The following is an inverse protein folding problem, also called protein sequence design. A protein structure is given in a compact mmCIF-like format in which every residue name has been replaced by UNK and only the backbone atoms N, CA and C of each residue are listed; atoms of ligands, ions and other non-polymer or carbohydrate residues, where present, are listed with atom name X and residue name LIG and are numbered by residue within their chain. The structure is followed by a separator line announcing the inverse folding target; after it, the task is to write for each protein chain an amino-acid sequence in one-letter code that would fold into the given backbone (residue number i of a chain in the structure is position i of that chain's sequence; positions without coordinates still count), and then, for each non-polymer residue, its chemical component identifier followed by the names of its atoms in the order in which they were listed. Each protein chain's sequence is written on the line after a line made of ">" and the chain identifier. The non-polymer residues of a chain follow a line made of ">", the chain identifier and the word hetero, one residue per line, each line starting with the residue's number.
data_IF_818741941502
#
_entry.id   IF_818741941502
#
_cell.length_a   1.000
_cell.length_b   1.000
_cell.length_c   1.000
_cell.angle_alpha   90.00
_cell.angle_beta   90.00
_cell.angle_gamma   90.00
#
_symmetry.space_group_name_H-M   'P 1'
#
loop_
_entity.id
_entity.type
_entity.pdbx_description
1 polymer ?
#
# COMPACT_ATOMS: atom_id res chain seq x y z
N UNK A 1 29.92 16.53 32.41
CA UNK A 1 29.67 14.87 32.25
C UNK A 1 28.06 14.69 32.74
N UNK A 2 27.28 15.05 32.13
CA UNK A 2 25.87 14.19 32.24
C UNK A 2 25.88 12.83 32.67
N UNK A 3 25.96 12.31 33.79
CA UNK A 3 25.45 10.67 33.77
C UNK A 3 24.15 10.50 33.11
N UNK A 4 24.40 9.78 32.29
CA UNK A 4 23.22 9.22 31.71
C UNK A 4 22.74 7.89 32.34
N UNK A 5 23.28 7.83 33.34
CA UNK A 5 22.90 6.21 34.04
C UNK A 5 22.47 6.76 35.59
N UNK A 6 22.26 7.80 36.37
CA UNK A 6 22.30 8.23 37.55
C UNK A 6 21.27 7.19 38.39
N UNK A 7 21.56 6.07 38.88
CA UNK A 7 21.63 5.72 40.14
C UNK A 7 20.09 6.01 40.77
N UNK A 8 19.00 6.17 40.37
CA UNK A 8 18.10 6.23 40.99
C UNK A 8 17.31 4.54 41.10
N UNK A 9 17.33 4.32 42.08
CA UNK A 9 16.80 3.04 42.47
C UNK A 9 15.48 2.92 42.31
N UNK A 10 14.81 3.61 41.10
CA UNK A 10 12.95 3.30 41.26
C UNK A 10 12.29 2.07 41.37
N UNK A 11 11.74 2.19 42.63
CA UNK A 11 10.73 1.09 43.13
C UNK A 11 9.50 1.36 42.81
N UNK A 12 8.79 0.34 42.53
CA UNK A 12 7.46 0.16 42.34
C UNK A 12 6.88 0.59 43.52
N UNK A 13 5.31 1.58 43.32
CA UNK A 13 4.85 2.51 44.00
C UNK A 13 5.66 4.04 45.16
N UNK A 14 7.05 3.69 44.65
CA UNK A 14 8.08 4.99 44.58
C UNK A 14 6.90 6.19 44.70
N UNK A 15 7.84 7.59 45.39
CA UNK A 15 7.58 8.56 44.85
C UNK A 15 8.09 9.15 43.85
N UNK A 16 7.48 9.82 42.30
CA UNK A 16 7.87 10.95 41.05
C UNK A 16 8.53 11.91 42.12
N UNK A 17 9.41 12.41 41.79
CA UNK A 17 9.85 13.89 41.88
C UNK A 17 9.52 15.02 41.51
N UNK A 18 8.95 15.64 41.76
CA UNK A 18 8.22 17.19 41.66
C UNK A 18 8.68 17.68 40.05
N UNK A 19 10.01 17.73 40.31
CA UNK A 19 11.10 18.20 39.10
C UNK A 19 11.36 17.47 38.11
N UNK A 20 10.98 15.67 38.47
CA UNK A 20 11.70 14.85 37.32
C UNK A 20 10.82 15.43 36.29
N UNK A 21 12.07 15.54 34.89
CA UNK A 21 12.05 15.61 33.28
C UNK A 21 12.84 14.92 33.23
N UNK A 22 12.54 13.73 32.05
CA UNK A 22 13.01 12.93 31.24
C UNK A 22 13.99 13.79 29.95
N UNK A 23 15.25 14.15 30.34
CA UNK A 23 16.66 14.94 29.74
C UNK A 23 16.67 14.32 28.17
N UNK A 24 16.64 12.69 28.16
CA UNK A 24 16.35 12.53 26.92
C UNK A 24 14.74 12.33 26.03
N UNK A 25 14.13 13.08 26.26
CA UNK A 25 13.19 13.51 25.84
C UNK A 25 12.87 13.70 24.35
N UNK A 26 13.85 14.56 24.20
CA UNK A 26 14.46 14.78 22.71
C UNK A 26 14.62 13.50 21.79
N UNK A 27 14.95 12.86 22.37
CA UNK A 27 15.48 11.43 21.31
C UNK A 27 14.15 10.84 20.64
N UNK A 28 13.20 11.26 21.27
CA UNK A 28 11.77 11.12 20.18
C UNK A 28 11.67 11.26 18.93
N UNK A 29 11.33 12.86 18.68
CA UNK A 29 11.67 13.44 17.09
C UNK A 29 13.05 13.06 16.59
N UNK A 30 14.11 12.49 17.04
CA UNK A 30 15.17 12.15 16.97
C UNK A 30 14.88 11.16 15.68
N UNK A 31 15.02 10.07 16.74
CA UNK A 31 13.96 8.69 16.43
C UNK A 31 13.29 8.74 15.09
N UNK A 32 12.30 9.02 15.52
CA UNK A 32 10.97 9.09 14.26
C UNK A 32 11.44 10.04 13.27
N UNK A 33 12.09 11.09 13.40
CA UNK A 33 12.73 12.13 12.28
C UNK A 33 13.83 10.94 11.46
N UNK A 34 14.71 10.25 12.24
CA UNK A 34 15.26 9.09 11.58
C UNK A 34 14.94 7.98 10.44
N UNK A 35 13.49 7.50 11.34
CA UNK A 35 12.80 6.20 11.03
C UNK A 35 12.36 7.07 9.55
N UNK A 36 12.16 8.11 9.49
CA UNK A 36 11.72 8.84 8.36
C UNK A 36 12.28 8.60 7.17
N UNK A 37 13.66 9.32 7.43
CA UNK A 37 14.96 8.95 6.56
C UNK A 37 15.09 7.94 6.04
N UNK A 38 14.98 7.20 6.72
CA UNK A 38 15.52 6.06 6.67
C UNK A 38 14.86 5.40 5.74
N UNK A 39 13.33 4.98 6.13
CA UNK A 39 12.44 4.44 5.46
C UNK A 39 12.32 5.57 3.68
N UNK A 40 12.40 6.88 3.66
CA UNK A 40 12.80 7.23 2.63
C UNK A 40 14.14 7.05 1.66
N UNK A 41 15.23 6.94 1.92
CA UNK A 41 16.33 6.43 1.46
C UNK A 41 16.54 4.69 1.03
N UNK A 42 15.78 3.76 1.73
CA UNK A 42 15.64 2.54 1.13
C UNK A 42 14.29 2.48 -0.05
N UNK A 43 13.69 3.76 0.40
CA UNK A 43 12.41 3.81 -0.64
C UNK A 43 12.76 3.97 -1.94
N UNK A 44 13.83 5.00 -1.96
CA UNK A 44 14.61 5.44 -3.29
C UNK A 44 15.64 4.67 -3.38
N UNK A 45 16.51 3.79 -2.72
CA UNK A 45 17.31 3.09 -3.32
C UNK A 45 16.43 1.72 -4.20
N UNK A 46 15.19 1.23 -3.50
CA UNK A 46 14.53 0.35 -4.41
C UNK A 46 14.11 0.65 -5.70
N UNK A 47 13.71 1.37 -5.92
CA UNK A 47 12.94 2.63 -6.44
C UNK A 47 14.04 2.57 -7.61
N UNK A 48 15.51 3.04 -7.28
CA UNK A 48 16.90 3.27 -8.39
C UNK A 48 16.93 2.13 -9.19
N UNK A 49 17.33 0.78 -8.19
CA UNK A 49 17.52 -0.73 -8.46
C UNK A 49 16.25 -1.18 -9.51
N UNK A 50 14.84 -0.69 -9.57
CA UNK A 50 13.91 -0.86 -10.86
C UNK A 50 14.05 -0.32 -12.11
N UNK A 51 15.55 0.95 -11.97
CA UNK A 51 15.68 1.66 -13.04
C UNK A 51 14.15 2.81 -13.41
N UNK A 52 13.24 2.94 -12.54
CA UNK A 52 12.35 3.81 -12.21
C UNK A 52 13.06 5.67 -11.60
N UNK A 53 12.87 6.57 -12.45
CA UNK A 53 13.38 8.38 -12.25
C UNK A 53 13.30 8.13 -10.87
N UNK A 54 13.93 8.67 -10.21
CA UNK A 54 13.31 9.51 -8.56
C UNK A 54 12.75 10.66 -8.43
N UNK A 55 12.21 11.36 -9.83
CA UNK A 55 11.54 12.53 -9.94
C UNK A 55 10.55 12.58 -9.33
N UNK A 56 9.74 11.21 -9.85
CA UNK A 56 7.80 11.46 -9.32
C UNK A 56 8.09 11.03 -7.69
N UNK A 57 9.20 10.13 -7.09
CA UNK A 57 9.03 9.99 -5.88
C UNK A 57 9.50 11.11 -5.04
N UNK A 58 10.29 11.84 -5.52
CA UNK A 58 11.10 13.41 -4.61
C UNK A 58 9.53 14.12 -4.43
N UNK A 59 9.12 14.37 -6.08
CA UNK A 59 7.43 15.02 -5.94
C UNK A 59 6.68 14.76 -4.93
N UNK A 60 6.57 13.13 -5.07
CA UNK A 60 5.22 12.27 -3.98
C UNK A 60 5.79 13.39 -2.41
N UNK A 61 6.97 13.08 -2.32
CA UNK A 61 6.96 13.57 -0.76
C UNK A 61 7.10 14.91 -0.54
N UNK A 62 7.47 15.67 -1.41
CA UNK A 62 7.00 17.29 -0.89
C UNK A 62 5.59 17.31 -1.05
N UNK A 63 4.41 16.69 -2.00
CA UNK A 63 3.17 17.16 -1.87
C UNK A 63 2.77 16.25 -0.53
N UNK A 64 2.96 14.83 0.05
CA UNK A 64 2.86 14.48 0.86
C UNK A 64 2.92 14.66 2.08
N UNK A 65 3.95 15.05 2.77
CA UNK A 65 4.96 15.45 4.04
C UNK A 65 3.58 16.40 4.58
N UNK A 66 3.72 17.67 3.76
CA UNK A 66 2.78 18.80 4.32
C UNK A 66 1.20 18.70 4.49
N UNK A 67 0.71 17.64 3.30
CA UNK A 67 -0.65 17.34 3.25
C UNK A 67 -0.89 16.11 4.61
N UNK A 68 0.11 15.29 5.09
CA UNK A 68 0.44 14.44 5.97
C UNK A 68 0.22 15.39 7.24
N UNK A 69 0.89 16.28 7.53
CA UNK A 69 1.04 17.44 8.75
C UNK A 69 -0.02 17.79 9.48
N UNK A 70 -0.63 18.90 7.93
CA UNK A 70 -1.99 19.39 8.23
C UNK A 70 -2.65 17.99 8.79
N UNK A 71 -3.50 17.23 7.88
CA UNK A 71 -4.24 16.39 8.10
C UNK A 71 -4.24 15.73 9.59
N UNK A 72 -2.78 15.46 10.16
CA UNK A 72 -2.45 15.36 11.59
C UNK A 72 -2.76 16.10 12.32
N UNK A 73 -2.73 17.77 12.04
CA UNK A 73 -3.20 18.19 13.07
C UNK A 73 -4.90 18.87 13.04
N UNK A 74 -5.98 18.84 11.91
CA UNK A 74 -7.20 18.57 11.30
C UNK A 74 -7.65 17.28 12.31
N UNK A 75 -7.45 16.18 12.29
CA UNK A 75 -7.54 14.83 12.79
C UNK A 75 -7.71 14.90 14.29
N UNK A 76 -6.36 15.84 14.45
CA UNK A 76 -6.16 15.48 16.38
C UNK A 76 -6.60 16.45 16.53
N UNK A 77 -7.11 17.58 16.12
CA UNK A 77 -8.06 18.38 16.91
C UNK A 77 -9.36 17.96 16.79
N UNK A 78 -9.98 17.79 16.00
CA UNK A 78 -11.49 17.60 15.22
C UNK A 78 -11.78 15.89 16.23
N UNK A 79 -10.76 15.31 16.50
CA UNK A 79 -11.08 14.17 17.64
C UNK A 79 -10.95 14.60 19.16
N UNK A 80 -10.44 16.23 19.69
CA UNK A 80 -10.36 16.43 21.17
C UNK A 80 -12.06 17.07 21.27
N UNK A 81 -13.08 16.77 21.49
CA UNK A 81 -14.53 16.46 21.60
C UNK A 81 -14.51 18.74 22.69
N UNK A 82 -13.45 18.31 23.57
CA UNK A 82 -13.54 19.66 24.35
C UNK A 82 -13.15 21.28 23.65
N UNK A 83 -12.86 21.21 22.44
CA UNK A 83 -12.46 22.71 22.11
C UNK A 83 -13.47 22.86 21.39
N UNK A 84 -14.54 24.22 22.30
CA UNK A 84 -15.19 25.04 21.91
C UNK A 84 -14.88 25.32 20.56
N UNK A 85 -15.50 25.07 19.19
CA UNK A 85 -15.36 26.04 18.17
C UNK A 85 -15.26 26.76 17.45
N UNK A 86 -14.82 27.85 18.67
CA UNK A 86 -14.90 29.52 18.53
C UNK A 86 -13.31 29.52 17.20
N UNK A 87 -12.90 29.08 17.40
CA UNK A 87 -12.06 29.11 15.97
C UNK A 87 -11.24 27.54 15.60
N UNK A 88 -11.95 27.70 14.08
CA UNK A 88 -11.75 26.97 12.81
C UNK A 88 -10.59 27.09 12.69
N UNK A 89 -9.94 28.11 12.34
CA UNK A 89 -8.41 27.81 11.77
C UNK A 89 -7.56 27.23 12.62
N UNK A 90 -7.71 27.32 13.75
CA UNK A 90 -6.84 26.68 15.04
C UNK A 90 -6.55 25.00 14.73
N UNK A 91 -7.33 24.58 13.79
CA UNK A 91 -7.31 22.88 13.30
C UNK A 91 -6.06 22.90 12.55
N UNK A 92 -5.43 24.48 11.94
CA UNK A 92 -4.45 24.28 11.08
C UNK A 92 -2.89 24.17 11.44
N UNK A 93 -3.19 24.74 13.42
CA UNK A 93 -1.61 24.88 14.05
C UNK A 93 -1.31 23.77 14.14
N UNK A 94 -0.54 23.44 13.68
CA UNK A 94 0.12 21.93 13.23
C UNK A 94 1.72 22.48 14.66
N UNK A 95 1.73 23.15 15.07
CA UNK A 95 3.13 23.56 15.71
C UNK A 95 2.15 23.70 17.25
N UNK A 96 0.97 23.27 17.28
CA UNK A 96 -0.13 23.22 19.00
C UNK A 96 0.43 21.74 18.97
N UNK A 97 -0.06 21.01 20.44
CA UNK A 97 -0.38 19.82 20.82
C UNK A 97 -1.65 19.38 19.84
N UNK A 98 -1.98 17.90 20.01
CA UNK A 98 -3.11 17.23 19.55
C UNK A 98 -2.87 16.68 17.97
N UNK A 99 -2.02 16.45 17.46
CA UNK A 99 -1.59 15.61 16.41
C UNK A 99 -1.82 14.33 16.46
N UNK A 100 -3.13 13.80 15.40
CA UNK A 100 -3.52 12.19 14.73
C UNK A 100 -2.41 11.59 13.88
N UNK A 101 -2.12 10.71 14.52
CA UNK A 101 -1.28 9.80 13.11
C UNK A 101 -2.11 8.82 12.28
N UNK A 102 -3.44 8.94 12.18
CA UNK A 102 -4.35 8.72 11.70
C UNK A 102 -5.16 9.66 10.38
N UNK A 103 -5.00 11.25 10.75
CA UNK A 103 -5.12 11.68 10.17
C UNK A 103 -3.86 12.20 9.41
N UNK A 104 -2.78 11.78 9.67
CA UNK A 104 -1.63 12.08 8.98
C UNK A 104 -1.35 10.89 7.74
N UNK A 105 -1.89 9.71 8.50
CA UNK A 105 -1.51 8.23 7.08
C UNK A 105 -2.88 8.85 5.95
N UNK A 106 -4.03 8.90 6.35
CA UNK A 106 -5.04 9.19 5.58
C UNK A 106 -4.76 10.59 4.45
N UNK A 107 -4.44 11.80 5.03
CA UNK A 107 -4.09 12.97 4.12
C UNK A 107 -3.21 12.37 3.32
N UNK A 108 -1.68 12.91 4.29
CA UNK A 108 -0.69 12.19 3.41
C UNK A 108 -0.46 11.04 2.54
N UNK A 109 -1.03 9.69 2.77
CA UNK A 109 -1.37 8.49 2.48
C UNK A 109 -2.16 8.72 1.08
N UNK A 110 -3.38 9.22 0.96
CA UNK A 110 -4.29 9.47 0.06
C UNK A 110 -3.43 10.84 -1.04
N UNK A 111 -2.72 11.34 -0.67
CA UNK A 111 -1.80 13.08 -1.46
C UNK A 111 -1.10 11.95 -2.39
N UNK A 112 0.12 10.72 -1.57
CA UNK A 112 1.26 10.25 -2.29
C UNK A 112 0.26 9.20 -3.91
N UNK A 113 -1.02 9.09 -3.19
CA UNK A 113 -1.57 7.68 -3.84
C UNK A 113 -2.03 8.75 -5.19
N UNK A 114 -2.97 9.73 -4.89
CA UNK A 114 -3.46 10.62 -6.09
C UNK A 114 -2.25 10.80 -6.88
N UNK A 115 -1.15 11.43 -6.40
CA UNK A 115 -0.10 11.95 -7.13
C UNK A 115 0.55 10.78 -7.81
N UNK A 116 0.65 9.63 -7.66
CA UNK A 116 1.46 8.47 -8.15
C UNK A 116 0.58 7.77 -9.16
N UNK A 117 -0.86 7.48 -8.97
CA UNK A 117 -2.08 7.31 -9.84
C UNK A 117 -2.07 8.37 -10.88
N UNK A 118 -2.01 9.62 -10.98
CA UNK A 118 -1.93 10.95 -11.82
C UNK A 118 -1.02 10.79 -12.94
N UNK A 119 0.49 10.54 -12.31
CA UNK A 119 1.52 10.09 -13.07
C UNK A 119 1.76 9.06 -13.76
N UNK A 120 1.08 8.09 -12.98
CA UNK A 120 0.49 6.65 -13.50
C UNK A 120 0.72 6.78 -15.48
N UNK A 121 -0.12 7.61 -15.33
CA UNK A 121 -1.14 7.68 -16.89
C UNK A 121 0.03 8.15 -17.67
N UNK A 122 1.08 9.13 -17.36
CA UNK A 122 2.03 9.39 -18.40
C UNK A 122 3.28 8.47 -18.58
N UNK A 123 3.80 8.23 -17.24
CA UNK A 123 4.83 7.44 -16.91
C UNK A 123 4.74 5.94 -16.93
N UNK A 124 3.31 5.40 -17.34
CA UNK A 124 3.33 4.27 -17.63
C UNK A 124 3.68 2.99 -16.34
N UNK A 125 4.01 3.66 -14.99
CA UNK A 125 4.40 3.51 -14.04
C UNK A 125 3.51 3.19 -13.27
N UNK A 126 2.92 1.45 -12.74
CA UNK A 126 1.98 1.19 -11.68
C UNK A 126 1.90 1.82 -10.81
N UNK A 127 0.98 2.31 -10.01
CA UNK A 127 1.11 2.61 -9.02
C UNK A 127 1.71 1.50 -7.80
N UNK A 128 1.15 0.88 -7.77
CA UNK A 128 1.28 -0.66 -7.29
C UNK A 128 2.62 -1.19 -7.22
N UNK A 129 3.66 -0.44 -8.22
CA UNK A 129 5.07 -0.28 -7.97
C UNK A 129 5.70 0.20 -7.17
N UNK A 130 5.27 1.16 -6.98
CA UNK A 130 6.01 2.18 -5.96
C UNK A 130 5.27 2.03 -4.55
N UNK A 131 4.03 1.38 -4.60
CA UNK A 131 3.68 1.05 -3.23
C UNK A 131 4.27 -0.09 -2.33
N UNK A 132 4.33 -1.08 -3.29
CA UNK A 132 5.46 -2.12 -3.14
C UNK A 132 6.93 -1.60 -2.76
N UNK A 133 7.67 -0.61 -3.34
CA UNK A 133 8.48 -0.38 -3.00
C UNK A 133 9.18 0.61 -1.56
N UNK A 134 7.59 1.41 -0.77
CA UNK A 134 7.62 2.37 -0.25
C UNK A 134 6.78 1.34 1.28
N UNK A 135 5.47 1.14 1.04
CA UNK A 135 5.08 1.05 2.07
C UNK A 135 5.23 -0.18 3.04
N UNK A 136 6.08 -1.45 2.22
CA UNK A 136 6.60 -2.67 3.31
C UNK A 136 7.68 -1.34 4.43
N UNK A 137 8.42 -0.50 4.01
CA UNK A 137 9.62 -0.05 4.71
C UNK A 137 9.31 0.66 5.75
N UNK A 138 7.63 0.87 5.62
CA UNK A 138 7.06 2.43 6.69
C UNK A 138 7.54 1.51 8.20
N UNK A 139 7.60 -0.25 7.91
CA UNK A 139 7.83 -0.99 9.53
C UNK A 139 9.18 -0.86 9.87
N UNK A 140 10.24 0.15 9.14
CA UNK A 140 11.24 -0.02 9.67
C UNK A 140 11.11 1.89 10.13
N UNK A 141 10.41 2.49 9.55
CA UNK A 141 10.35 3.82 10.94
C UNK A 141 9.28 3.37 11.78
N UNK A 142 8.70 2.71 11.94
CA UNK A 142 7.60 2.47 12.70
C UNK A 142 8.47 1.41 13.86
N UNK A 143 9.49 0.98 13.81
CA UNK A 143 10.38 -0.21 14.47
C UNK A 143 11.52 0.83 15.22
N UNK A 144 11.63 1.53 13.92
CA UNK A 144 12.73 2.78 15.27
C UNK A 144 11.37 3.95 15.99
N UNK A 145 10.95 4.36 15.57
CA UNK A 145 9.89 5.41 16.37
C UNK A 145 9.36 4.65 17.61
N UNK A 146 8.95 3.37 17.82
CA UNK A 146 8.75 3.10 18.90
C UNK A 146 10.18 3.18 20.12
N UNK A 147 10.97 3.10 19.76
CA UNK A 147 12.29 3.67 20.62
C UNK A 147 11.54 4.88 21.00
N UNK A 148 11.49 5.58 20.21
CA UNK A 148 11.22 7.25 20.87
C UNK A 148 9.97 7.46 21.49
N UNK A 149 8.94 6.06 21.42
CA UNK A 149 8.23 6.02 22.82
C UNK A 149 8.33 6.33 24.18
N UNK A 150 9.69 5.04 24.15
CA UNK A 150 10.20 4.72 25.29
C UNK A 150 10.73 6.16 26.25
N UNK A 151 11.47 6.84 24.99
CA UNK A 151 11.98 8.42 25.91
C UNK A 151 10.99 9.49 26.37
N UNK A 152 9.78 9.12 25.62
CA UNK A 152 9.02 10.20 25.51
C UNK A 152 7.65 9.72 26.83
N UNK A 153 8.15 8.53 27.07
CA UNK A 153 7.17 7.77 28.44
C UNK A 153 5.78 7.96 27.60
N UNK A 154 4.93 6.99 26.58
CA UNK A 154 4.25 7.00 25.95
C UNK A 154 3.96 5.78 25.25
N UNK A 155 2.68 5.44 25.58
CA UNK A 155 1.99 3.81 24.79
C UNK A 155 2.92 2.84 25.24
N UNK A 156 3.07 2.89 26.35
CA UNK A 156 3.97 1.54 27.27
C UNK A 156 2.62 0.30 27.62
N UNK A 157 3.23 -0.93 28.34
CA UNK A 157 2.05 -1.98 27.75
C UNK A 157 1.23 -1.54 29.65
N UNK A 158 0.52 -3.10 30.00
CA UNK A 158 0.17 -2.89 31.17
C UNK A 158 0.50 -2.77 32.13
N UNK A 159 0.43 -2.88 33.42
CA UNK A 159 0.48 -2.40 34.59
C UNK A 159 1.43 -3.92 34.83
N UNK A 160 2.53 -4.01 35.44
CA UNK A 160 3.57 -4.62 36.04
C UNK A 160 3.51 -4.73 37.45
N UNK A 161 2.91 -5.97 38.39
CA UNK A 161 2.35 -6.05 39.38
C UNK A 161 4.21 -6.66 40.12
N UNK A 162 4.88 -7.42 39.41
CA UNK A 162 6.03 -7.89 39.99
C UNK A 162 6.91 -7.53 39.36
N UNK A 163 7.68 -7.04 39.48
CA UNK A 163 9.30 -6.20 38.81
C UNK A 163 10.27 -7.07 38.31
N UNK A 164 9.82 -8.94 39.09
CA UNK A 164 11.02 -9.54 38.76
C UNK A 164 10.72 -10.23 37.47
N UNK A 165 9.25 -9.75 36.31
CA UNK A 165 9.23 -9.85 35.31
C UNK A 165 9.54 -9.40 34.11
N UNK A 166 10.32 -8.09 34.67
CA UNK A 166 11.20 -7.18 33.73
C UNK A 166 12.54 -7.18 34.11
N UNK A 167 13.19 -7.84 34.76
CA UNK A 167 14.51 -8.14 35.83
C UNK A 167 15.46 -8.10 34.46
N UNK A 168 14.94 -9.04 33.43
CA UNK A 168 15.72 -9.77 32.14
C UNK A 168 16.10 -8.24 31.52
N UNK A 169 15.42 -7.01 31.11
CA UNK A 169 15.58 -6.01 30.61
C UNK A 169 17.20 -5.29 31.34
N UNK A 170 18.28 -4.47 30.34
CA UNK A 170 18.71 -3.41 30.60
C UNK A 170 18.35 -2.20 31.48
N UNK A 171 19.52 -2.11 32.62
CA UNK A 171 18.73 -0.70 33.64
C UNK A 171 18.56 0.65 32.75
N UNK A 172 18.98 0.89 31.36
CA UNK A 172 18.02 1.62 30.40
C UNK A 172 17.28 1.83 30.49
N UNK A 173 16.27 1.04 30.02
CA UNK A 173 15.19 0.42 29.29
C UNK A 173 14.39 0.32 30.71
N UNK A 174 14.43 -0.46 31.56
CA UNK A 174 12.85 -0.51 32.72
C UNK A 174 13.38 0.55 33.54
N UNK A 175 13.87 1.70 33.86
CA UNK A 175 14.11 2.42 34.59
C UNK A 175 13.30 3.32 33.73
N UNK A 176 12.59 3.29 32.54
CA UNK A 176 11.61 4.21 31.84
C UNK A 176 10.49 3.73 31.52
N UNK A 177 10.22 2.57 32.19
CA UNK A 177 8.75 2.00 31.85
C UNK A 177 7.58 2.46 33.22
N UNK A 178 7.65 3.97 32.79
CA UNK A 178 6.38 4.16 33.81
C UNK A 178 6.51 5.66 33.33
N UNK A 179 4.83 6.03 34.03
CA UNK A 179 3.66 7.30 32.97
C UNK A 179 4.16 8.22 34.00
N UNK A 180 4.79 9.98 33.61
CA UNK A 180 5.00 10.40 34.31
C UNK A 180 3.63 11.48 34.30
N UNK A 181 3.03 11.49 33.46
CA UNK A 181 1.91 12.27 33.16
C UNK A 181 0.65 10.94 32.75
N UNK A 182 -0.52 10.60 33.60
CA UNK A 182 -1.61 10.10 32.98
C UNK A 182 -2.21 10.38 31.49
N UNK A 183 -1.95 9.84 30.72
CA UNK A 183 -2.51 9.80 29.33
C UNK A 183 -3.84 10.05 28.97
N UNK A 184 -5.04 9.76 30.00
CA UNK A 184 -6.29 10.05 30.50
C UNK A 184 -6.77 11.57 30.40
N UNK A 185 -6.06 11.66 32.02
CA UNK A 185 -6.54 13.08 32.25
C UNK A 185 -5.44 14.26 32.33
N UNK A 186 -4.36 13.85 32.05
CA UNK A 186 -3.36 14.97 31.62
C UNK A 186 -2.24 15.76 33.19
N UNK A 187 -2.83 14.68 34.33
CA UNK A 187 -1.97 15.07 35.70
C UNK A 187 -1.03 13.86 35.61
N UNK A 188 0.03 14.59 36.15
CA UNK A 188 0.76 14.66 36.94
C UNK A 188 0.90 13.24 38.06
N UNK A 189 1.51 12.40 37.49
CA UNK A 189 1.38 11.11 38.37
C UNK A 189 2.29 11.29 39.63
N UNK A 190 1.72 10.86 41.01
CA UNK A 190 2.78 10.66 42.60
C UNK A 190 3.47 9.96 42.83
N UNK A 191 2.79 8.65 41.87
CA UNK A 191 3.42 6.99 42.38
C UNK A 191 4.05 6.30 41.22
N UNK A 192 5.33 5.72 41.31
CA UNK A 192 6.11 5.60 40.12
C UNK A 192 4.69 3.25 39.91
N UNK A 193 4.08 3.97 38.67
CA UNK A 193 3.74 2.04 38.41
C UNK A 193 4.35 1.55 37.16
N UNK A 194 5.44 0.20 37.32
CA UNK A 194 6.13 0.03 36.02
C UNK A 194 5.00 -0.68 34.96
N UNK A 195 5.40 -0.61 34.06
CA UNK A 195 4.42 -0.98 32.93
C UNK A 195 5.50 -2.10 32.00
N UNK A 196 4.30 -2.72 31.37
CA UNK A 196 5.31 -3.59 30.52
C UNK A 196 5.87 -3.27 28.87
N UNK A 197 6.91 -3.72 28.98
CA UNK A 197 7.88 -2.93 27.44
C UNK A 197 7.36 -3.38 26.05
N UNK A 198 5.79 -3.43 25.90
CA UNK A 198 5.02 -2.83 24.85
C UNK A 198 5.97 -2.68 23.74
N UNK A 199 6.78 -1.30 23.74
CA UNK A 199 6.89 -0.35 22.89
C UNK A 199 7.74 -1.64 22.08
N UNK A 200 9.22 -2.32 23.00
CA UNK A 200 10.04 -3.22 22.25
C UNK A 200 9.28 -4.09 21.60
N UNK A 201 8.02 -5.01 21.80
CA UNK A 201 7.35 -5.94 21.08
C UNK A 201 7.05 -5.60 19.99
N UNK A 202 6.67 -4.09 19.83
CA UNK A 202 5.97 -3.53 18.64
C UNK A 202 7.36 -3.58 17.49
N UNK A 203 8.56 -3.25 18.45
CA UNK A 203 9.62 -2.82 17.49
C UNK A 203 9.99 -3.60 16.93
N UNK A 204 10.28 -4.86 17.29
CA UNK A 204 10.75 -5.77 17.40
C UNK A 204 9.62 -6.76 15.80
N UNK A 205 8.84 -6.91 16.60
CA UNK A 205 7.71 -7.43 15.32
C UNK A 205 7.43 -6.64 14.03
N UNK A 206 7.20 -5.54 14.21
CA UNK A 206 7.20 -4.72 12.96
C UNK A 206 8.92 -4.90 12.23
N UNK A 207 9.79 -5.01 12.83
CA UNK A 207 11.13 -5.23 12.20
C UNK A 207 11.54 -6.53 11.31
N UNK A 208 10.47 -7.60 12.23
CA UNK A 208 10.76 -8.85 11.63
C UNK A 208 9.29 -9.06 10.62
N UNK A 209 8.83 -8.21 10.40
CA UNK A 209 7.68 -8.41 9.37
C UNK A 209 8.25 -7.61 8.24
N UNK A 210 9.04 -6.63 8.40
CA UNK A 210 9.60 -5.91 7.33
C UNK A 210 10.93 -7.11 6.90
N UNK A 211 11.46 -7.64 7.53
CA UNK A 211 13.11 -8.29 7.26
C UNK A 211 11.98 -9.89 6.44
N UNK A 212 10.48 -10.51 6.72
CA UNK A 212 9.43 -11.01 6.15
C UNK A 212 9.13 -10.78 4.72
N UNK A 213 8.74 -9.98 4.88
CA UNK A 213 8.05 -9.12 3.66
C UNK A 213 9.26 -8.94 2.47
N UNK A 214 10.34 -8.05 2.59
CA UNK A 214 11.90 -8.21 2.04
C UNK A 214 12.42 -9.11 1.50
N UNK A 215 12.98 -10.07 2.40
CA UNK A 215 13.15 -11.24 1.61
C UNK A 215 13.12 -12.61 1.87
N UNK A 216 11.57 -13.15 2.36
CA UNK A 216 11.07 -14.07 2.20
C UNK A 216 9.68 -13.80 1.28
N UNK A 217 8.94 -13.07 1.37
CA UNK A 217 7.93 -13.04 0.67
C UNK A 217 8.02 -12.65 -0.29
N UNK A 218 8.55 -11.05 -0.78
CA UNK A 218 9.34 -11.25 -2.16
C UNK A 218 9.85 -12.20 -3.04
N UNK A 219 10.38 -12.80 -2.50
CA UNK A 219 11.71 -14.22 -3.42
C UNK A 219 10.40 -15.49 -3.23
N UNK A 220 9.71 -15.82 -2.14
CA UNK A 220 8.71 -16.34 -1.96
C UNK A 220 7.86 -17.41 -3.47
N UNK A 221 8.03 -16.33 -4.26
CA UNK A 221 7.55 -17.46 -5.44
C UNK A 221 8.49 -17.93 -6.70
N UNK A 222 10.02 -17.41 -6.42
CA UNK A 222 11.21 -17.82 -6.88
C UNK A 222 11.57 -19.44 -6.67
N UNK A 223 11.00 -19.13 -5.39
CA UNK A 223 11.29 -20.87 -4.24
C UNK A 223 10.25 -22.05 -5.05
N UNK A 224 9.22 -21.20 -4.98
CA UNK A 224 8.42 -22.60 -5.31
C UNK A 224 7.72 -22.66 -7.03
N UNK A 225 8.08 -21.44 -7.75
CA UNK A 225 8.08 -21.97 -8.90
C UNK A 225 9.54 -22.96 -9.46
N UNK A 226 8.94 -23.69 -10.86
CA UNK A 226 9.55 -24.90 -11.81
C UNK A 226 11.05 -23.24 -11.96
N UNK A 227 12.03 -24.30 -11.89
CA UNK A 227 13.51 -23.34 -12.01
C UNK A 227 13.93 -23.18 -13.33
N UNK A 228 14.13 -22.39 -14.10
CA UNK A 228 14.54 -21.56 -15.57
C UNK A 228 15.35 -22.90 -16.04
N UNK A 229 16.55 -23.10 -15.99
CA UNK A 229 17.06 -24.44 -16.08
C UNK A 229 17.30 -25.88 -16.36
N UNK A 230 15.89 -25.94 -15.09
CA UNK A 230 14.98 -27.31 -15.44
C UNK A 230 14.22 -27.06 -16.31
N UNK A 231 13.65 -26.06 -17.09
CA UNK A 231 12.59 -25.99 -18.28
C UNK A 231 13.71 -26.21 -19.75
N UNK A 232 14.27 -25.05 -19.46
CA UNK A 232 15.64 -25.02 -20.76
C UNK A 232 16.85 -24.95 -20.18
N UNK A 233 17.56 -26.54 -20.24
CA UNK A 233 19.06 -26.20 -19.57
C UNK A 233 19.84 -25.82 -20.45
N UNK A 234 19.91 -25.76 -21.69
CA UNK A 234 21.00 -25.11 -22.80
C UNK A 234 20.85 -23.30 -22.37
N UNK A 235 19.52 -22.80 -22.69
CA UNK A 235 19.72 -21.47 -22.86
C UNK A 235 20.26 -20.59 -21.05
N UNK A 236 20.12 -21.50 -20.09
CA UNK A 236 20.70 -21.13 -18.94
C UNK A 236 21.79 -21.86 -18.02
N UNK A 237 22.51 -22.13 -18.92
CA UNK A 237 24.16 -22.29 -18.26
C UNK A 237 24.00 -21.38 -16.75
N UNK A 238 23.72 -22.23 -15.35
CA UNK A 238 24.60 -21.46 -13.95
C UNK A 238 24.75 -22.58 -13.42
N UNK A 239 25.80 -22.59 -12.28
CA UNK A 239 25.88 -23.78 -10.94
C UNK A 239 25.02 -24.23 -10.56
N UNK A 240 23.85 -23.55 -10.50
CA UNK A 240 22.77 -24.37 -10.36
C UNK A 240 22.15 -25.60 -11.55
N UNK A 241 22.45 -25.47 -12.54
CA UNK A 241 22.16 -26.26 -13.26
C UNK A 241 23.48 -27.61 -13.30
N UNK A 242 22.32 -29.15 -13.04
CA UNK A 242 23.79 -30.39 -13.25
C UNK A 242 23.80 -30.67 -14.54
N UNK A 243 23.29 -30.05 -15.62
CA UNK A 243 23.39 -30.53 -16.82
C UNK A 243 24.42 -29.51 -17.79
N UNK A 244 24.00 -28.22 -17.56
CA UNK A 244 25.12 -27.22 -18.44
C UNK A 244 25.40 -26.60 -17.43
N UNK A 245 26.78 -26.71 -16.69
CA UNK A 245 27.10 -25.31 -15.90
C UNK A 245 28.00 -24.38 -16.70
N UNK A 246 28.51 -24.79 -17.66
CA UNK A 246 28.86 -23.44 -18.62
C UNK A 246 28.33 -23.85 -20.25
N UNK A 247 28.22 -22.90 -20.87
CA UNK A 247 27.99 -23.22 -22.46
C UNK A 247 28.97 -22.27 -23.20
N UNK A 248 29.14 -22.67 -24.67
CA UNK A 248 29.70 -21.42 -25.42
C UNK A 248 28.15 -20.94 -26.08
N UNK A 249 28.68 -19.20 -26.36
CA UNK A 249 28.26 -18.48 -26.46
C UNK A 249 26.96 -18.74 -27.86
N UNK A 250 27.55 -19.43 -28.90
CA UNK A 250 26.74 -19.80 -30.09
C UNK A 250 26.02 -21.03 -30.26
N UNK A 251 26.14 -21.69 -28.70
CA UNK A 251 25.30 -22.62 -28.53
C UNK A 251 23.85 -22.17 -27.91
N UNK A 252 23.87 -20.83 -27.53
CA UNK A 252 22.10 -20.68 -26.73
C UNK A 252 21.63 -19.86 -27.94
N UNK A 253 19.93 -19.85 -28.14
CA UNK A 253 19.35 -19.19 -28.25
C UNK A 253 18.96 -17.86 -28.21
N UNK A 254 18.67 -17.24 -29.14
CA UNK A 254 18.73 -15.58 -28.75
C UNK A 254 17.24 -15.13 -28.17
N UNK A 255 17.54 -14.56 -26.99
CA UNK A 255 16.29 -14.22 -26.40
C UNK A 255 16.16 -13.13 -26.34
N UNK A 256 15.05 -12.51 -26.95
CA UNK A 256 14.90 -10.80 -26.90
C UNK A 256 14.85 -10.09 -25.42
N UNK A 257 15.22 -9.48 -24.92
CA UNK A 257 15.25 -8.95 -23.48
C UNK A 257 15.68 -7.81 -23.27
N UNK A 258 14.76 -7.00 -22.25
CA UNK A 258 14.78 -5.15 -22.11
C UNK A 258 15.96 -5.13 -21.58
N UNK A 259 17.50 -5.66 -21.50
CA UNK A 259 18.53 -5.56 -21.19
C UNK A 259 19.28 -5.98 -21.32
N UNK A 260 21.03 -5.96 -22.03
CA UNK A 260 21.96 -7.07 -22.20
C UNK A 260 21.80 -7.93 -20.88
N UNK A 261 21.48 -9.29 -21.54
CA UNK A 261 22.19 -10.14 -20.16
C UNK A 261 23.78 -9.75 -20.05
N UNK A 262 23.92 -10.01 -18.62
CA UNK A 262 25.35 -9.92 -18.15
C UNK A 262 25.45 -11.15 -17.51
N UNK A 263 26.70 -12.38 -18.65
CA UNK A 263 27.07 -13.31 -18.28
C UNK A 263 28.04 -12.94 -17.48
N UNK A 264 29.16 -14.02 -16.80
CA UNK A 264 30.37 -14.43 -16.48
C UNK A 264 31.10 -15.56 -17.48
N UNK A 265 32.02 -15.12 -17.53
CA UNK A 265 33.20 -15.90 -17.88
C UNK A 265 33.85 -17.11 -17.16
N UNK A 266 33.46 -18.60 -17.71
CA UNK A 266 33.78 -19.37 -17.44
C UNK A 266 35.09 -20.02 -18.13
N UNK A 267 35.61 -21.05 -17.95
CA UNK A 267 36.69 -22.06 -18.08
C UNK A 267 36.68 -21.69 -19.78
N UNK A 268 37.94 -21.92 -20.20
CA UNK A 268 37.78 -22.48 -21.54
C UNK A 268 36.93 -21.76 -22.93
N UNK A 269 37.13 -20.34 -22.49
CA UNK A 269 35.82 -19.34 -23.27
C UNK A 269 34.58 -19.40 -23.35
N UNK A 270 34.15 -19.96 -22.12
CA UNK A 270 33.00 -20.74 -21.92
C UNK A 270 32.16 -19.55 -20.93
N UNK A 271 30.62 -19.43 -21.26
CA UNK A 271 30.30 -18.50 -20.43
C UNK A 271 29.36 -19.02 -19.15
N UNK A 272 28.38 -18.23 -18.14
CA UNK A 272 27.62 -19.01 -17.70
C UNK A 272 26.70 -17.44 -16.49
N UNK A 273 25.93 -17.91 -16.00
CA UNK A 273 25.02 -17.05 -15.53
C UNK A 273 24.52 -17.28 -13.84
N UNK A 274 24.83 -15.71 -13.58
CA UNK A 274 24.78 -16.30 -11.65
C UNK A 274 23.13 -16.48 -11.57
N UNK A 275 22.77 -17.01 -10.29
CA UNK A 275 21.36 -17.79 -10.26
C UNK A 275 20.37 -16.11 -10.34
N UNK A 276 20.68 -14.83 -9.66
CA UNK A 276 20.04 -14.04 -10.00
C UNK A 276 19.92 -13.77 -11.58
N UNK A 277 20.61 -13.78 -12.55
CA UNK A 277 20.77 -13.18 -13.74
C UNK A 277 19.60 -14.58 -14.32
N UNK A 278 19.65 -15.61 -13.98
CA UNK A 278 19.23 -16.84 -14.79
C UNK A 278 17.73 -16.60 -14.27
N UNK A 279 17.17 -15.84 -13.25
CA UNK A 279 15.68 -15.36 -13.30
C UNK A 279 15.20 -14.22 -13.84
N UNK A 280 15.89 -13.26 -13.64
CA UNK A 280 15.97 -12.13 -14.74
C UNK A 280 16.05 -12.25 -15.90
N UNK A 281 16.75 -13.34 -16.67
CA UNK A 281 16.57 -13.82 -18.18
C UNK A 281 15.11 -14.27 -18.35
N UNK A 282 14.87 -15.30 -17.33
CA UNK A 282 13.91 -15.87 -17.96
C UNK A 282 12.74 -15.57 -17.97
N UNK A 283 12.32 -14.39 -16.88
CA UNK A 283 10.79 -14.12 -16.72
C UNK A 283 10.88 -12.17 -16.86
N UNK A 284 11.62 -11.65 -16.00
CA UNK A 284 11.96 -10.23 -15.70
C UNK A 284 11.92 -9.18 -16.99
N UNK A 285 13.38 -10.13 -17.46
CA UNK A 285 13.43 -9.26 -18.76
C UNK A 285 12.85 -9.94 -20.31
N UNK A 286 12.37 -10.79 -19.94
CA UNK A 286 11.98 -11.46 -21.17
C UNK A 286 10.91 -10.62 -21.75
N UNK A 287 11.05 -10.22 -23.39
CA UNK A 287 10.50 -9.58 -24.23
C UNK A 287 9.44 -10.58 -25.10
N UNK A 288 8.38 -10.82 -24.93
CA UNK A 288 8.02 -11.14 -26.70
C UNK A 288 7.82 -10.75 -27.71
N UNK A 289 7.80 -10.93 -28.75
CA UNK A 289 7.22 -10.46 -30.26
C UNK A 289 6.39 -9.28 -29.81
N UNK A 290 6.64 -8.12 -30.66
CA UNK A 290 5.76 -7.27 -30.81
C UNK A 290 4.60 -7.37 -31.35
N UNK A 291 4.49 -8.03 -32.83
CA UNK A 291 3.49 -7.87 -33.22
C UNK A 291 2.30 -9.07 -32.70
N UNK A 292 3.26 -10.05 -31.97
CA UNK A 292 1.99 -10.41 -30.96
C UNK A 292 1.10 -10.08 -30.34
N UNK A 293 2.18 -8.84 -29.25
CA UNK A 293 1.71 -8.16 -28.44
C UNK A 293 0.42 -7.21 -28.72
N UNK A 294 0.88 -6.78 -29.56
CA UNK A 294 -0.31 -5.64 -30.48
C UNK A 294 -1.50 -6.75 -30.70
N UNK A 295 -1.22 -7.36 -31.06
CA UNK A 295 -2.71 -8.26 -31.62
C UNK A 295 -3.29 -8.41 -30.48
N UNK A 296 -2.75 -8.92 -28.92
CA UNK A 296 -3.50 -8.82 -28.08
C UNK A 296 -3.96 -8.02 -27.55
N UNK A 297 -2.89 -6.64 -27.55
CA UNK A 297 -3.53 -5.13 -27.20
C UNK A 297 -4.67 -4.99 -27.60
N UNK A 298 -4.81 -5.03 -29.42
CA UNK A 298 -5.75 -4.17 -30.13
C UNK A 298 -7.06 -5.33 -29.56
N UNK A 299 -7.17 -6.45 -28.73
CA UNK A 299 -8.06 -7.21 -28.74
C UNK A 299 -8.94 -6.34 -27.16
N UNK A 300 -8.16 -6.04 -26.13
CA UNK A 300 -8.26 -5.39 -25.30
C UNK A 300 -8.82 -4.03 -25.70
N UNK A 301 -8.11 -3.02 -26.82
CA UNK A 301 -8.52 -1.72 -27.11
C UNK A 301 -10.26 -2.04 -27.42
N UNK A 302 -10.19 -2.69 -28.63
CA UNK A 302 -11.67 -3.17 -28.79
C UNK A 302 -12.53 -3.36 -27.96
N UNK A 303 -12.04 -4.22 -26.75
CA UNK A 303 -13.16 -4.25 -25.44
C UNK A 303 -13.58 -3.24 -24.66
N UNK A 304 -12.52 -1.68 -24.81
CA UNK A 304 -12.86 -0.38 -24.27
C UNK A 304 -13.49 0.30 -24.80
N UNK A 305 -13.52 -0.08 -26.56
CA UNK A 305 -14.50 1.12 -27.31
C UNK A 305 -15.60 0.55 -26.95
N UNK A 306 -15.97 -1.01 -26.51
CA UNK A 306 -17.30 -1.27 -26.32
C UNK A 306 -18.28 -0.71 -25.83
N UNK A 307 -17.98 -0.10 -24.54
CA UNK A 307 -18.67 0.86 -23.62
C UNK A 307 -18.54 2.55 -24.11
N UNK A 308 -17.36 2.80 -25.02
CA UNK A 308 -17.53 3.80 -25.04
C UNK A 308 -18.99 4.02 -26.43
N UNK A 309 -18.89 3.34 -27.28
CA UNK A 309 -20.17 3.30 -28.39
C UNK A 309 -21.39 3.17 -27.84
N UNK A 310 -21.07 2.22 -26.67
CA UNK A 310 -22.68 2.09 -25.86
C UNK A 310 -22.87 2.85 -25.22
N UNK A 311 -21.96 4.03 -24.79
CA UNK A 311 -22.53 5.58 -24.29
C UNK A 311 -23.01 6.52 -25.39
N UNK A 312 -22.23 6.19 -26.38
CA UNK A 312 -23.22 7.11 -27.63
C UNK A 312 -24.12 6.53 -28.07
N UNK A 313 -24.27 5.79 -28.76
CA UNK A 313 -25.91 4.99 -28.65
C UNK A 313 -26.39 5.21 -27.23
N UNK A 314 -26.70 4.82 -26.42
CA UNK A 314 -27.57 5.26 -25.28
C UNK A 314 -27.90 6.61 -25.44
N UNK A 315 -26.76 7.87 -25.15
CA UNK A 315 -27.15 9.55 -25.45
C UNK A 315 -27.69 9.87 -26.46
N UNK A 316 -27.53 9.09 -27.82
CA UNK A 316 -28.00 9.25 -28.96
C UNK A 316 -29.54 8.89 -28.86
N UNK A 317 -29.87 7.65 -28.65
CA UNK A 317 -31.52 7.09 -28.02
C UNK A 317 -32.13 8.11 -26.87
N UNK A 318 -31.76 8.47 -26.06
CA UNK A 318 -31.85 9.36 -24.81
C UNK A 318 -32.72 10.83 -25.44
N UNK A 319 -31.69 11.21 -26.45
CA UNK A 319 -32.04 12.29 -27.36
C UNK A 319 -33.27 12.52 -28.04
N UNK A 320 -33.60 10.92 -28.96
CA UNK A 320 -34.27 10.50 -29.65
C UNK A 320 -35.84 10.29 -29.15
N UNK A 321 -35.52 9.43 -27.73
CA UNK A 321 -37.21 10.22 -27.27
C UNK A 321 -37.29 10.90 -26.99
N UNK A 322 -36.61 12.14 -26.37
CA UNK A 322 -36.63 13.04 -25.97
C UNK A 322 -36.95 14.35 -26.99
N UNK A 323 -36.75 13.80 -28.47
CA UNK A 323 -37.29 14.62 -29.24
C UNK A 323 -39.09 13.77 -30.01
N UNK A 324 -38.94 12.68 -29.80
CA UNK A 324 -40.54 11.88 -30.00
C UNK A 324 -41.61 12.78 -29.09
N UNK A 325 -40.65 13.10 -27.51
CA UNK A 325 -42.32 13.11 -26.41
C UNK A 325 -41.96 14.54 -26.68
N UNK A 326 -40.62 15.76 -27.08
CA UNK A 326 -41.21 17.19 -27.18
C UNK A 326 -42.29 17.54 -28.79
N UNK A 327 -41.98 16.46 -29.67
CA UNK A 327 -42.87 16.54 -31.01
C UNK A 327 -44.29 16.27 -30.50
N UNK A 328 -44.94 15.63 -29.68
CA UNK A 328 -45.96 15.88 -29.66
C UNK A 328 -46.03 16.06 -28.20
N UNK A 329 -45.72 16.95 -27.73
CA UNK A 329 -45.73 18.05 -26.76
C UNK A 329 -46.34 19.50 -26.96
N UNK A 330 -45.73 19.55 -28.57
CA UNK A 330 -46.10 21.37 -29.37
C UNK A 330 -47.65 20.74 -30.06
N UNK A 331 -47.87 19.07 -30.16
CA UNK A 331 -48.85 19.17 -30.42
C UNK A 331 -50.62 19.38 -29.57
N UNK A 332 -49.86 18.80 -28.22
CA UNK A 332 -50.77 19.27 -27.09
C UNK A 332 -50.81 20.47 -26.62
N UNK A 333 -49.72 21.47 -27.16
CA UNK A 333 -49.80 22.74 -27.35
C UNK A 333 -50.70 23.83 -27.83
N UNK A 334 -50.57 23.24 -29.05
CA UNK A 334 -51.54 23.34 -30.12
C UNK A 334 -52.76 23.29 -30.17
N UNK A 335 -53.34 22.19 -28.90
CA UNK A 335 -54.74 21.79 -28.68
C UNK A 335 -55.38 20.54 -29.27
N UNK A 336 -54.30 20.43 -30.10
CA UNK A 336 -54.38 18.88 -31.17
C UNK A 336 -54.83 17.82 -30.94
N UNK A 337 -54.18 17.25 -28.96
CA UNK A 337 -54.33 16.12 -28.54
C UNK A 337 -54.92 16.62 -26.91
N UNK A 338 -55.32 15.42 -26.29
CA UNK A 338 -55.65 15.93 -24.83
C UNK A 338 -54.16 15.45 -23.82
N UNK A 339 -54.38 15.98 -22.25
CA UNK A 339 -53.68 15.46 -21.68
C UNK A 339 -53.26 14.54 -21.63
N UNK A 340 -54.45 12.90 -21.55
CA UNK A 340 -54.05 12.07 -21.17
C UNK A 340 -53.38 11.53 -22.15
N UNK A 341 -54.16 11.80 -23.57
CA UNK A 341 -53.23 11.13 -24.76
C UNK A 341 -51.55 11.27 -24.72
N UNK A 342 -51.06 12.18 -24.14
CA UNK A 342 -49.96 12.77 -23.88
C UNK A 342 -49.13 12.27 -23.12
N UNK A 343 -49.74 11.96 -22.04
CA UNK A 343 -49.68 10.60 -21.13
C UNK A 343 -49.05 9.12 -21.45
N UNK A 344 -50.28 8.60 -21.69
CA UNK A 344 -50.02 7.46 -22.52
C UNK A 344 -48.99 7.40 -23.60
N UNK A 345 -48.95 8.09 -24.32
CA UNK A 345 -47.87 8.44 -25.82
C UNK A 345 -46.24 8.70 -24.97
N UNK A 346 -46.53 9.46 -23.89
CA UNK A 346 -45.16 9.13 -22.92
C UNK A 346 -44.77 8.00 -22.83
N UNK A 347 -46.05 7.27 -21.67
CA UNK A 347 -45.53 6.08 -21.61
C UNK A 347 -45.34 4.67 -22.36
N UNK A 348 -46.24 4.62 -23.78
CA UNK A 348 -45.59 3.68 -24.22
C UNK A 348 -44.27 4.19 -24.78
N UNK A 349 -44.34 5.26 -25.66
CA UNK A 349 -42.76 5.41 -26.45
C UNK A 349 -41.45 5.00 -25.22
N UNK A 350 -41.49 5.50 -24.07
CA UNK A 350 -40.43 5.17 -23.06
C UNK A 350 -40.66 3.43 -22.71
N UNK A 351 -42.13 2.95 -22.75
CA UNK A 351 -41.78 1.54 -22.85
C UNK A 351 -41.25 0.52 -24.19
N UNK A 352 -41.57 0.73 -25.05
CA UNK A 352 -40.68 0.85 -26.46
C UNK A 352 -39.51 0.90 -25.87
N UNK A 353 -38.72 2.07 -25.70
CA UNK A 353 -37.39 1.48 -25.91
C UNK A 353 -37.00 1.06 -23.95
N UNK A 354 -37.63 0.54 -22.76
CA UNK A 354 -36.94 0.07 -22.04
C UNK A 354 -35.93 -0.71 -21.71
N UNK A 355 -36.50 -1.70 -23.05
CA UNK A 355 -35.33 -3.12 -22.77
C UNK A 355 -33.80 -2.34 -23.45
N UNK A 356 -33.89 -1.93 -24.43
CA UNK A 356 -32.55 -1.67 -25.12
C UNK A 356 -31.83 -0.36 -24.49
N UNK A 357 -32.61 0.67 -24.06
CA UNK A 357 -31.75 1.79 -22.69
C UNK A 357 -31.73 0.78 -21.58
N UNK A 358 -31.97 -0.04 -20.71
CA UNK A 358 -31.78 -1.12 -19.87
C UNK A 358 -30.40 -1.77 -20.61
N UNK A 359 -30.46 -2.08 -21.65
CA UNK A 359 -29.12 -3.25 -21.86
C UNK A 359 -28.01 -2.02 -22.20
N UNK A 360 -28.29 -0.77 -22.84
CA UNK A 360 -27.49 0.00 -23.50
C UNK A 360 -26.50 0.56 -21.68
N UNK A 361 -27.25 0.77 -20.83
CA UNK A 361 -27.17 1.21 -19.34
C UNK A 361 -26.09 0.55 -18.83
N UNK A 362 -26.55 -1.09 -18.86
CA UNK A 362 -25.52 -2.33 -18.31
C UNK A 362 -23.76 -2.14 -19.08
N UNK A 363 -23.96 -2.05 -20.47
CA UNK A 363 -22.72 -2.16 -21.63
C UNK A 363 -21.89 -0.48 -21.52
N UNK A 364 -22.71 0.53 -20.93
CA UNK A 364 -22.10 2.03 -21.31
C UNK A 364 -21.36 2.02 -19.15
N UNK A 365 -21.40 0.72 -18.66
CA UNK A 365 -21.13 1.00 -17.39
C UNK A 365 -19.69 0.63 -16.99
N UNK A 366 -19.17 1.99 -16.69
CA UNK A 366 -17.27 2.00 -16.73
C UNK A 366 -16.86 1.01 -15.76
N UNK A 367 -17.50 0.68 -14.41
CA UNK A 367 -16.98 -0.80 -13.91
C UNK A 367 -17.34 -1.76 -14.16
N UNK A 368 -18.48 -2.01 -14.75
CA UNK A 368 -18.49 -3.23 -15.20
C UNK A 368 -17.92 -3.58 -17.15
N UNK A 369 -17.40 -2.19 -17.57
CA UNK A 369 -17.17 -2.85 -18.53
C UNK A 369 -15.04 -3.16 -18.20
N UNK A 370 -14.85 -2.42 -17.16
CA UNK A 370 -13.70 -2.57 -16.43
C UNK A 370 -13.55 -4.32 -15.90
N UNK A 371 -14.58 -4.56 -15.32
CA UNK A 371 -14.57 -5.84 -14.85
C UNK A 371 -14.47 -7.35 -15.92
N UNK A 372 -14.55 -6.66 -16.82
CA UNK A 372 -14.85 -7.44 -18.03
C UNK A 372 -13.24 -7.46 -18.62
N UNK A 373 -12.92 -6.46 -18.52
CA UNK A 373 -11.57 -6.59 -19.77
C UNK A 373 -11.33 -7.93 -19.13
N UNK A 374 -9.98 -8.61 -20.44
CA UNK A 374 -9.31 -9.96 -19.98
C UNK A 374 -8.04 -9.30 -20.71
N UNK A 375 -6.96 -9.17 -20.02
CA UNK A 375 -5.60 -9.54 -20.52
C UNK A 375 -4.61 -10.67 -20.42
N UNK A 376 -5.17 -11.92 -20.53
CA UNK A 376 -4.91 -13.17 -19.80
C UNK A 376 -4.24 -13.42 -21.05
N UNK A 377 -4.42 -13.46 -22.50
CA UNK A 377 -3.50 -13.48 -23.36
C UNK A 377 -2.19 -12.93 -23.23
N UNK A 378 -2.10 -11.52 -23.05
CA UNK A 378 -0.64 -10.52 -22.75
C UNK A 378 0.05 -11.33 -21.31
N UNK A 379 -0.86 -12.03 -20.37
CA UNK A 379 -0.02 -12.17 -19.79
C UNK A 379 0.65 -13.64 -19.76
N UNK A 380 -0.21 -14.50 -20.67
CA UNK A 380 0.45 -15.66 -21.35
C UNK A 380 1.90 -15.57 -22.08
N UNK A 381 1.91 -14.27 -23.35
CA UNK A 381 2.71 -13.86 -24.17
C UNK A 381 3.83 -13.68 -23.32
N UNK A 382 3.68 -12.83 -22.15
CA UNK A 382 4.83 -12.79 -21.18
C UNK A 382 5.51 -13.46 -20.00
N UNK A 383 4.35 -14.33 -20.09
CA UNK A 383 4.91 -15.16 -19.14
C UNK A 383 4.84 -17.13 -20.02
N UNK A 384 5.32 -18.00 -20.84
CA UNK A 384 4.84 -18.76 -22.00
C UNK A 384 5.65 -19.78 -20.67
N UNK A 385 6.29 -20.06 -20.18
CA UNK A 385 6.83 -21.30 -19.25
C UNK A 385 5.94 -21.05 -17.59
N UNK A 386 4.85 -20.13 -17.60
CA UNK A 386 4.13 -20.01 -16.53
C UNK A 386 4.89 -19.87 -15.43
N UNK A 387 6.23 -19.37 -14.95
CA UNK A 387 6.97 -19.40 -13.56
C UNK A 387 5.79 -18.42 -12.83
N UNK A 388 5.97 -18.82 -11.47
CA UNK A 388 5.39 -18.11 -10.00
C UNK A 388 5.94 -17.47 -9.82
N UNK A 389 4.67 -16.00 -9.76
CA UNK A 389 5.98 -14.49 -9.79
C UNK A 389 4.87 -13.91 -8.22
N UNK A 390 5.64 -12.77 -7.83
CA UNK A 390 5.60 -11.98 -6.64
C UNK A 390 4.58 -10.81 -7.58
N UNK A 391 3.61 -10.61 -7.99
CA UNK A 391 3.47 -9.05 -8.78
C UNK A 391 2.66 -7.92 -7.92
N UNK A 392 3.09 -6.92 -8.55
CA UNK A 392 2.88 -5.63 -8.22
C UNK A 392 1.87 -5.69 -7.07
N UNK A 393 1.90 -5.15 -5.91
CA UNK A 393 0.95 -4.27 -5.15
C UNK A 393 0.53 -5.85 -3.78
N UNK A 394 1.24 -6.74 -4.32
CA UNK A 394 1.32 -8.03 -3.15
C UNK A 394 2.24 -7.58 -2.09
N UNK A 395 3.55 -7.34 -2.45
CA UNK A 395 4.13 -6.95 -0.86
C UNK A 395 3.65 -5.68 0.00
N UNK A 396 3.10 -4.41 -0.59
CA UNK A 396 1.87 -3.56 0.02
C UNK A 396 0.90 -4.38 0.51
N UNK A 397 0.38 -5.36 0.57
CA UNK A 397 -0.91 -6.27 0.61
C UNK A 397 -0.54 -7.08 1.63
N UNK A 398 0.49 -7.70 2.14
CA UNK A 398 1.32 -8.48 2.95
C UNK A 398 1.70 -7.71 4.00
N UNK A 399 2.10 -6.32 3.82
CA UNK A 399 2.22 -5.01 4.59
C UNK A 399 0.79 -5.02 5.76
N UNK A 400 -0.26 -5.01 5.17
CA UNK A 400 -1.36 -4.63 5.77
C UNK A 400 -1.91 -5.80 6.66
N UNK A 401 -1.83 -7.39 6.16
CA UNK A 401 -2.43 -8.32 6.50
C UNK A 401 -1.48 -8.14 7.95
N UNK A 402 0.32 -8.47 7.32
CA UNK A 402 0.66 -8.23 8.78
C UNK A 402 0.87 -7.83 9.74
N UNK A 403 0.88 -6.32 9.48
CA UNK A 403 0.84 -5.21 10.34
C UNK A 403 -0.58 -5.47 11.55
N UNK A 404 -1.87 -5.46 10.67
CA UNK A 404 -3.12 -5.73 11.44
C UNK A 404 -2.79 -7.10 12.19
N UNK A 405 -2.27 -8.04 11.66
CA UNK A 405 -1.82 -9.14 12.49
C UNK A 405 -0.94 -9.02 13.79
N UNK A 406 -0.06 -8.42 13.53
CA UNK A 406 0.55 -7.45 14.92
C UNK A 406 -0.07 -6.55 15.79
N UNK A 407 -1.10 -5.90 15.01
CA UNK A 407 -1.58 -5.03 15.94
C UNK A 407 -3.15 -5.90 16.75
N UNK A 408 -3.29 -7.25 16.25
CA UNK A 408 -4.63 -8.10 16.51
C UNK A 408 -3.77 -8.71 18.73
N UNK A 409 -2.48 -9.02 18.16
CA UNK A 409 -2.04 -9.65 18.96
C UNK A 409 -1.54 -8.46 20.42
N UNK A 410 -1.07 -7.12 19.91
CA UNK A 410 -0.65 -6.46 21.16
C UNK A 410 -1.51 -5.75 21.46
N UNK A 411 -2.52 -5.12 20.40
CA UNK A 411 -3.73 -4.29 21.42
C UNK A 411 -4.33 -4.58 22.49
N UNK A 412 -4.49 -6.56 22.85
CA UNK A 412 -4.59 -6.47 24.06
C UNK A 412 -4.05 -6.19 25.73
N UNK A 413 -2.59 -5.55 24.90
CA UNK A 413 -1.62 -4.97 26.10
C UNK A 413 -1.49 -3.67 26.25
N UNK A 414 -2.56 -3.26 25.30
CA UNK A 414 -2.38 -1.80 25.38
C UNK A 414 -3.60 -1.07 26.46
N UNK A 415 -3.52 0.00 27.12
CA UNK A 415 -4.74 0.37 27.60
C UNK A 415 -5.80 0.96 26.79
N UNK A 416 -7.10 1.29 26.93
CA UNK A 416 -8.10 1.60 26.04
C UNK A 416 -8.29 2.48 25.65
N UNK A 417 -7.91 3.96 25.78
CA UNK A 417 -7.51 5.14 25.23
C UNK A 417 -6.23 5.35 24.23
N UNK A 418 -5.42 4.45 24.12
CA UNK A 418 -3.84 3.75 23.21
C UNK A 418 -4.37 3.22 21.97
N UNK A 419 -5.47 2.69 22.45
CA UNK A 419 -6.23 2.05 20.93
C UNK A 419 -6.49 2.69 19.98
N UNK A 420 -6.97 2.39 18.66
CA UNK A 420 -7.10 2.95 16.88
C UNK A 420 -8.34 3.78 17.21
N UNK A 421 -9.30 3.15 18.19
CA UNK A 421 -10.79 3.52 18.56
C UNK A 421 -10.53 3.60 19.91
N UNK A 422 -10.57 4.83 20.43
CA UNK A 422 -10.28 4.93 21.82
C UNK A 422 -11.19 5.31 22.46
N UNK A 423 -10.74 3.99 23.40
CA UNK A 423 -12.05 3.88 24.54
C UNK A 423 -12.96 2.68 23.93
N UNK A 424 -13.02 1.96 23.19
CA UNK A 424 -14.45 1.08 22.69
C UNK A 424 -13.35 -0.16 21.69
N UNK A 425 -13.07 -1.09 22.42
CA UNK A 425 -12.32 -2.38 22.45
C UNK A 425 -13.13 -2.56 21.29
N UNK A 426 -14.18 -3.35 21.05
CA UNK A 426 -15.36 -4.14 20.68
C UNK A 426 -15.27 -3.62 19.16
N UNK A 427 -15.33 -1.67 19.01
CA UNK A 427 -15.30 -1.22 17.71
C UNK A 427 -13.77 -1.36 17.23
N UNK A 428 -12.78 -1.01 17.75
CA UNK A 428 -11.08 -1.32 17.78
C UNK A 428 -10.84 -2.72 17.06
N UNK A 429 -11.50 -3.51 17.01
CA UNK A 429 -11.57 -5.06 17.13
C UNK A 429 -12.24 -5.26 15.40
N UNK A 430 -13.31 -4.39 15.67
CA UNK A 430 -14.14 -4.73 14.14
C UNK A 430 -13.86 -3.91 13.10
N UNK A 431 -13.13 -2.66 13.52
CA UNK A 431 -12.09 -2.21 12.42
C UNK A 431 -10.95 -3.04 12.03
N UNK A 432 -10.13 -3.07 13.31
CA UNK A 432 -9.25 -3.89 12.82
C UNK A 432 -9.45 -5.54 11.63
N UNK A 433 -10.67 -6.18 11.69
CA UNK A 433 -11.16 -7.42 11.03
C UNK A 433 -11.34 -6.74 9.38
N UNK A 434 -11.89 -5.39 9.38
CA UNK A 434 -12.29 -4.53 8.18
C UNK A 434 -10.58 -4.25 7.49
N UNK A 435 -9.74 -4.02 8.35
CA UNK A 435 -8.37 -3.85 8.04
C UNK A 435 -7.95 -4.93 6.87
N UNK A 436 -7.97 -6.33 7.73
CA UNK A 436 -7.30 -7.20 7.94
C UNK A 436 -8.22 -7.62 6.69
N UNK A 437 -9.18 -7.87 6.15
CA UNK A 437 -10.27 -8.22 4.85
C UNK A 437 -9.87 -7.45 3.70
N UNK A 438 -10.36 -6.53 4.07
CA UNK A 438 -9.58 -5.73 2.82
C UNK A 438 -8.29 -5.89 2.51
N UNK A 439 -7.04 -5.66 3.29
CA UNK A 439 -5.72 -6.70 3.14
C UNK A 439 -5.71 -7.55 2.44
N UNK A 440 -6.71 -8.72 2.85
CA UNK A 440 -6.67 -9.75 1.53
C UNK A 440 -7.53 -9.80 0.04
N UNK A 441 -8.07 -8.92 0.70
CA UNK A 441 -8.98 -8.63 -0.89
C UNK A 441 -8.03 -7.82 -2.05
N UNK A 442 -7.20 -6.91 -1.44
CA UNK A 442 -6.18 -6.23 -1.92
C UNK A 442 -5.00 -7.41 -2.13
N UNK A 443 -4.66 -8.38 -1.55
CA UNK A 443 -3.72 -9.10 -1.97
C UNK A 443 -4.27 -10.41 -2.95
N UNK A 444 -5.61 -10.67 -2.92
CA UNK A 444 -5.90 -11.76 -3.49
C UNK A 444 -6.24 -11.06 -5.36
N UNK A 445 -6.72 -9.92 -5.40
CA UNK A 445 -6.62 -9.16 -6.51
C UNK A 445 -5.43 -8.73 -7.37
N UNK A 446 -4.34 -8.34 -6.79
CA UNK A 446 -3.19 -8.15 -7.15
C UNK A 446 -2.02 -9.18 -7.47
N UNK A 447 -2.24 -10.46 -6.68
CA UNK A 447 -1.51 -11.68 -7.29
C UNK A 447 -1.91 -12.69 -8.12
N UNK A 448 -3.57 -12.85 -8.42
CA UNK A 448 -4.36 -13.22 -8.98
C UNK A 448 -5.44 -12.65 -10.15
N UNK A 449 -5.32 -11.67 -9.93
CA UNK A 449 -7.14 -10.90 -10.55
C UNK A 449 -6.45 -10.01 -11.85
N UNK A 450 -5.75 -9.21 -11.06
CA UNK A 450 -5.11 -7.53 -12.04
C UNK A 450 -4.15 -8.34 -13.04
N UNK A 451 -3.00 -9.50 -12.50
CA UNK A 451 -2.19 -9.53 -13.59
C UNK A 451 -2.90 -10.38 -15.32
N UNK A 452 -4.11 -10.69 -15.00
CA UNK A 452 -4.85 -11.37 -16.12
C UNK A 452 -6.15 -10.55 -16.62
N UNK A 453 -6.45 -9.55 -15.70
CA UNK A 453 -7.27 -9.00 -16.22
C UNK A 453 -7.15 -7.77 -16.68
N UNK A 454 -5.99 -6.68 -16.07
CA UNK A 454 -6.31 -5.10 -16.11
C UNK A 454 -4.61 -5.10 -16.81
N UNK A 455 -3.70 -5.88 -17.28
CA UNK A 455 -2.82 -5.58 -17.61
C UNK A 455 -2.35 -4.65 -19.30
N UNK A 456 -1.66 -3.64 -19.65
CA UNK A 456 -1.63 -3.02 -20.55
C UNK A 456 -0.13 -3.15 -21.22
N UNK A 457 0.05 -3.04 -22.78
CA UNK A 457 1.15 -3.39 -23.10
C UNK A 457 1.93 -1.74 -23.00
N UNK A 458 3.21 -1.41 -22.76
CA UNK A 458 4.07 -0.63 -22.13
C UNK A 458 3.84 0.29 -20.94
N UNK A 459 3.14 -0.59 -19.78
CA UNK A 459 3.12 -0.47 -18.43
C UNK A 459 4.56 -0.81 -17.93
N UNK A 460 4.51 -0.70 -16.62
CA UNK A 460 5.95 -1.06 -16.07
C UNK A 460 5.03 -1.62 -14.58
N UNK A 461 4.55 -2.82 -14.72
CA UNK A 461 4.56 -3.68 -13.13
C UNK A 461 5.52 -4.28 -12.87
N UNK A 462 5.68 -5.62 -12.46
CA UNK A 462 7.27 -5.95 -11.60
C UNK A 462 8.28 -5.90 -13.01
N UNK A 463 7.48 -6.39 -14.30
CA UNK A 463 8.40 -6.01 -15.64
C UNK A 463 7.83 -5.19 -16.67
N UNK A 464 7.95 -4.40 -17.96
CA UNK A 464 7.68 -3.87 -18.99
C UNK A 464 5.91 -5.00 -19.29
N UNK A 465 5.10 -4.51 -19.79
CA UNK A 465 4.23 -5.44 -20.02
C UNK A 465 3.73 -5.00 -21.53
#
# INVERSE_FOLDING_TARGET
>A
MINLLTDINWVNGGKIPSDYGDQLRLMYPILVGFGVFLVMGISALKIWKRKIPLKEFVNAIYISLPIGVIGASIFGKLGSLEQEWTYFYKLFFFWQPGMSFFGSMLCGGTAAFLWFWHKSKTTRVSVYVYADCIVPNILLGQSIGRWGNLFNHEIMGRNVDDVSKINWLPDFIWHRLFYVVDPNTGERLTEIQFKEPLFLYESFATLMLWILITFVFANLAKWISKKPWNVDPINFPCKANKKYKFALEKDLDDYSTQVPVKYQRGPNGTIYLSNEWAWKKAYTLYEPSLGAVQAEQTKINNQKSVALKAREKYNNLVNKINQEIEKEKVKLNRGKITKNEFVLFKKETKNNYKKELKNLRLEKNSLISFMKRNSKGLYQLNNPNNYKITHCGTLSSIYIIGYTIIRFILDPLRNPYELTVKNMDILNYLFLAGFLIFGLIIFVCAQFIAPKKWREEGWLYEKSY
#
